data_IF_768457949582
#
_entry.id   IF_768457949582
#
_cell.length_a   1.000
_cell.length_b   1.000
_cell.length_c   1.000
_cell.angle_alpha   90.00
_cell.angle_beta   90.00
_cell.angle_gamma   90.00
#
_symmetry.space_group_name_H-M   'P 1'
#
loop_
_entity.id
_entity.type
_entity.pdbx_description
1 polymer ?
#
# COMPACT_ATOMS: atom_id res chain seq x y z
N UNK A 1 -24.54 -18.47 -29.40
CA UNK A 1 -23.58 -17.47 -28.09
C UNK A 1 -24.26 -18.26 -26.89
N UNK A 2 -22.90 -18.68 -26.43
CA UNK A 2 -23.02 -19.80 -25.07
C UNK A 2 -23.10 -18.43 -24.24
N UNK A 3 -23.43 -18.71 -22.63
CA UNK A 3 -23.50 -18.16 -21.69
C UNK A 3 -22.22 -18.53 -20.64
N UNK A 4 -21.59 -17.81 -19.68
CA UNK A 4 -20.07 -17.88 -19.13
C UNK A 4 -20.72 -17.68 -17.57
N UNK A 5 -19.98 -18.29 -16.85
CA UNK A 5 -20.39 -18.27 -15.42
C UNK A 5 -18.60 -18.25 -14.57
N UNK A 6 -18.47 -16.56 -14.85
CA UNK A 6 -17.61 -17.02 -13.23
C UNK A 6 -17.85 -16.89 -12.15
N UNK A 7 -17.00 -17.80 -11.63
CA UNK A 7 -17.19 -19.56 -10.50
C UNK A 7 -15.93 -19.54 -9.37
N UNK A 8 -14.62 -18.64 -9.30
CA UNK A 8 -14.01 -18.37 -8.68
C UNK A 8 -13.63 -17.37 -7.85
N UNK A 9 -12.45 -17.00 -7.15
CA UNK A 9 -12.11 -16.24 -6.71
C UNK A 9 -12.87 -15.48 -5.63
N UNK A 10 -12.25 -13.77 -5.56
CA UNK A 10 -12.68 -13.35 -3.93
C UNK A 10 -14.03 -13.06 -3.81
N UNK A 11 -14.60 -12.85 -4.91
CA UNK A 11 -16.49 -12.24 -4.96
C UNK A 11 -17.29 -13.74 -4.31
N UNK A 12 -16.63 -14.71 -4.47
CA UNK A 12 -17.84 -15.84 -4.41
C UNK A 12 -17.13 -16.61 -2.96
N UNK A 13 -16.22 -16.50 -2.73
CA UNK A 13 -15.54 -16.59 -1.38
C UNK A 13 -16.08 -15.50 -0.04
N UNK A 14 -15.96 -14.40 -0.36
CA UNK A 14 -16.71 -13.45 0.44
C UNK A 14 -18.00 -13.55 1.12
N UNK A 15 -18.99 -13.68 -0.38
CA UNK A 15 -20.26 -13.83 0.12
C UNK A 15 -20.30 -15.50 0.78
N UNK A 16 -19.13 -16.44 0.29
CA UNK A 16 -19.97 -18.12 1.32
C UNK A 16 -19.94 -17.36 2.73
N UNK A 17 -18.51 -16.72 2.81
CA UNK A 17 -17.90 -15.94 3.80
C UNK A 17 -19.07 -15.36 4.71
N UNK A 18 -19.70 -14.44 3.97
CA UNK A 18 -20.64 -13.60 5.20
C UNK A 18 -22.37 -14.69 5.13
N UNK A 19 -22.37 -15.45 4.22
CA UNK A 19 -23.78 -16.58 4.87
C UNK A 19 -23.53 -17.77 5.65
N UNK A 20 -21.89 -18.14 5.90
CA UNK A 20 -21.69 -19.10 7.07
C UNK A 20 -21.34 -17.97 8.25
N UNK A 21 -21.36 -16.75 8.17
CA UNK A 21 -20.82 -15.99 9.63
C UNK A 21 -19.41 -16.14 9.70
N UNK A 22 -18.67 -16.46 9.18
CA UNK A 22 -16.91 -16.42 8.84
C UNK A 22 -16.55 -15.10 8.59
N UNK A 23 -15.78 -15.15 9.89
CA UNK A 23 -15.08 -14.14 10.43
C UNK A 23 -13.37 -13.94 9.85
N UNK A 24 -13.04 -14.96 10.27
CA UNK A 24 -11.61 -15.01 10.44
C UNK A 24 -11.11 -16.51 9.86
N UNK A 25 -10.00 -16.40 9.07
CA UNK A 25 -9.59 -17.42 8.31
C UNK A 25 -9.56 -18.73 8.59
N UNK A 26 -8.94 -18.60 10.05
CA UNK A 26 -8.89 -20.09 11.18
C UNK A 26 -10.52 -20.86 11.33
N UNK A 27 -10.57 -20.08 10.95
CA UNK A 27 -12.56 -20.26 10.95
C UNK A 27 -12.62 -21.42 9.91
N UNK A 28 -12.27 -20.74 8.74
CA UNK A 28 -12.16 -21.50 7.30
C UNK A 28 -11.46 -22.94 7.35
N UNK A 29 -10.24 -23.00 8.34
CA UNK A 29 -9.50 -23.94 8.52
C UNK A 29 -10.10 -25.28 9.49
N UNK A 30 -10.95 -24.77 10.34
CA UNK A 30 -11.63 -25.75 11.02
C UNK A 30 -12.67 -26.15 10.63
N UNK A 31 -13.56 -25.26 10.05
CA UNK A 31 -14.87 -25.96 9.04
C UNK A 31 -14.42 -27.18 8.12
N UNK A 32 -12.68 -27.00 7.70
CA UNK A 32 -12.03 -27.96 6.32
C UNK A 32 -12.40 -27.02 5.33
N UNK A 33 -11.61 -27.38 4.73
CA UNK A 33 -11.39 -26.67 3.15
C UNK A 33 -12.07 -26.95 2.11
N UNK A 34 -12.65 -28.62 2.51
CA UNK A 34 -13.21 -29.25 1.12
C UNK A 34 -14.45 -29.11 1.52
N UNK A 35 -15.05 -28.56 2.64
CA UNK A 35 -16.29 -28.58 3.23
C UNK A 35 -16.59 -27.07 2.66
N UNK A 36 -15.81 -26.33 2.69
CA UNK A 36 -15.84 -24.51 2.32
C UNK A 36 -15.81 -24.70 0.89
N UNK A 37 -15.47 -25.27 0.43
CA UNK A 37 -15.44 -25.12 -1.14
C UNK A 37 -16.59 -25.59 -2.01
N UNK A 38 -16.62 -26.87 -1.46
CA UNK A 38 -18.87 -27.41 -1.62
C UNK A 38 -19.77 -26.58 -1.70
N UNK A 39 -19.36 -25.69 -0.07
CA UNK A 39 -20.06 -24.88 0.03
C UNK A 39 -20.29 -23.59 -1.04
N UNK A 40 -19.34 -22.99 -1.57
CA UNK A 40 -18.63 -21.91 -2.49
C UNK A 40 -19.61 -22.15 -3.78
N UNK A 41 -19.08 -23.47 -3.94
CA UNK A 41 -19.55 -24.34 -5.34
C UNK A 41 -21.08 -24.64 -5.21
N UNK A 42 -22.11 -24.40 -4.41
CA UNK A 42 -23.57 -24.60 -4.37
C UNK A 42 -23.86 -23.24 -4.27
N UNK A 43 -23.15 -22.40 -3.46
CA UNK A 43 -23.29 -21.25 -3.68
C UNK A 43 -23.42 -20.11 -4.95
N UNK A 44 -22.88 -20.07 -5.19
CA UNK A 44 -22.51 -19.94 -6.78
C UNK A 44 -23.80 -20.44 -7.86
N UNK A 45 -24.16 -22.01 -7.77
CA UNK A 45 -25.00 -22.02 -8.45
C UNK A 45 -26.17 -21.82 -7.86
N UNK A 46 -26.45 -21.50 -6.93
CA UNK A 46 -27.94 -20.54 -6.35
C UNK A 46 -28.56 -19.46 -7.03
N UNK A 47 -27.99 -18.76 -7.96
CA UNK A 47 -28.25 -17.23 -7.98
C UNK A 47 -28.69 -18.28 -9.66
N UNK A 48 -28.36 -19.05 -10.38
CA UNK A 48 -28.20 -19.20 -12.19
C UNK A 48 -29.55 -19.46 -12.56
N UNK A 49 -30.35 -20.02 -11.60
CA UNK A 49 -31.93 -20.03 -11.96
C UNK A 49 -32.58 -18.80 -12.27
N UNK A 50 -32.72 -17.58 -11.21
CA UNK A 50 -32.98 -16.35 -11.33
C UNK A 50 -32.44 -15.71 -12.41
N UNK A 51 -31.10 -15.94 -12.37
CA UNK A 51 -30.29 -15.25 -13.39
C UNK A 51 -30.61 -15.49 -15.08
N UNK A 52 -31.17 -16.96 -15.30
CA UNK A 52 -31.93 -17.29 -16.45
C UNK A 52 -33.32 -16.87 -16.66
N UNK A 53 -33.86 -16.91 -15.86
CA UNK A 53 -35.02 -16.07 -15.56
C UNK A 53 -34.77 -14.53 -16.27
N UNK A 54 -34.44 -14.12 -15.45
CA UNK A 54 -34.01 -12.44 -15.58
C UNK A 54 -33.60 -12.45 -17.35
N UNK A 55 -32.61 -12.54 -17.82
CA UNK A 55 -31.85 -12.58 -19.09
C UNK A 55 -32.93 -13.02 -20.36
N UNK A 56 -33.82 -14.15 -20.10
CA UNK A 56 -34.86 -14.70 -20.87
C UNK A 56 -35.59 -13.69 -20.97
N UNK A 57 -36.22 -12.65 -19.85
CA UNK A 57 -37.44 -11.96 -20.04
C UNK A 57 -36.22 -10.66 -20.85
N UNK A 58 -35.29 -10.66 -20.79
CA UNK A 58 -35.25 -9.17 -21.68
C UNK A 58 -35.01 -9.48 -23.12
N UNK A 59 -35.40 -10.91 -23.31
CA UNK A 59 -35.39 -11.48 -25.00
C UNK A 59 -33.54 -11.29 -25.41
N UNK A 60 -32.55 -11.72 -24.45
CA UNK A 60 -30.98 -11.87 -24.59
C UNK A 60 -30.95 -13.51 -24.62
N UNK A 61 -30.83 -13.68 -26.39
CA UNK A 61 -31.11 -15.13 -26.29
C UNK A 61 -29.69 -15.75 -26.36
N UNK A 62 -29.50 -16.52 -25.75
CA UNK A 62 -28.05 -17.35 -25.00
C UNK A 62 -28.60 -18.82 -24.79
N UNK A 63 -27.55 -19.52 -25.39
CA UNK A 63 -27.20 -20.86 -24.65
C UNK A 63 -26.98 -20.84 -23.11
N UNK A 64 -27.72 -21.53 -22.04
CA UNK A 64 -27.34 -21.81 -20.79
C UNK A 64 -27.51 -22.89 -20.18
N UNK A 65 -27.93 -23.93 -21.22
CA UNK A 65 -27.42 -25.15 -21.30
C UNK A 65 -26.08 -26.02 -21.87
N UNK A 66 -25.04 -25.45 -22.77
CA UNK A 66 -24.21 -25.81 -22.95
C UNK A 66 -23.34 -24.60 -22.57
N UNK A 67 -23.62 -23.98 -21.69
CA UNK A 67 -22.79 -22.92 -21.00
C UNK A 67 -21.10 -23.21 -20.41
N UNK A 68 -20.82 -22.36 -20.41
CA UNK A 68 -19.07 -23.07 -19.11
C UNK A 68 -19.14 -22.28 -18.03
N UNK A 69 -18.68 -22.88 -17.33
CA UNK A 69 -18.13 -22.46 -15.83
C UNK A 69 -16.69 -22.40 -15.42
N UNK A 70 -16.34 -21.34 -14.78
CA UNK A 70 -14.42 -21.71 -14.46
C UNK A 70 -14.35 -22.97 -13.68
N UNK A 71 -14.97 -23.62 -13.09
CA UNK A 71 -15.29 -24.54 -12.37
C UNK A 71 -15.11 -26.02 -13.12
N UNK A 72 -15.68 -26.14 -14.17
CA UNK A 72 -15.23 -26.88 -14.84
C UNK A 72 -14.45 -27.94 -15.13
N UNK A 73 -14.01 -28.76 -15.04
CA UNK A 73 -12.68 -29.91 -14.99
C UNK A 73 -11.90 -29.57 -16.59
N UNK A 74 -12.59 -29.32 -17.30
CA UNK A 74 -12.16 -29.07 -18.58
C UNK A 74 -11.14 -27.61 -18.92
N UNK A 75 -12.37 -26.81 -18.48
CA UNK A 75 -12.02 -25.48 -18.06
C UNK A 75 -10.73 -25.50 -17.27
N UNK A 76 -10.42 -25.59 -16.66
CA UNK A 76 -9.20 -25.98 -15.41
C UNK A 76 -8.49 -26.55 -15.92
N UNK A 77 -8.24 -27.03 -16.41
CA UNK A 77 -7.58 -28.23 -17.14
C UNK A 77 -6.91 -27.43 -18.61
N UNK A 78 -7.69 -26.55 -19.55
CA UNK A 78 -7.08 -25.77 -20.23
C UNK A 78 -6.25 -24.50 -19.40
N UNK A 79 -6.72 -23.81 -18.61
CA UNK A 79 -5.78 -22.54 -17.56
C UNK A 79 -4.69 -23.61 -17.20
N UNK A 80 -4.82 -24.44 -16.73
CA UNK A 80 -3.43 -24.98 -15.92
C UNK A 80 -2.38 -25.56 -17.80
N UNK A 81 -2.94 -25.86 -18.75
CA UNK A 81 -2.29 -25.68 -19.70
C UNK A 81 -1.57 -24.43 -20.40
N UNK A 82 -2.15 -23.32 -20.40
CA UNK A 82 -1.85 -21.96 -20.74
C UNK A 82 -1.14 -21.39 -19.38
N UNK A 83 -1.24 -21.95 -18.47
CA UNK A 83 -0.16 -21.49 -17.42
C UNK A 83 0.80 -22.43 -17.17
N UNK A 84 1.20 -23.28 -18.26
CA UNK A 84 2.37 -24.18 -17.96
C UNK A 84 3.33 -23.61 -19.38
N UNK A 85 2.26 -23.60 -20.53
CA UNK A 85 2.90 -22.18 -21.55
C UNK A 85 3.82 -21.59 -21.30
N UNK A 86 3.27 -20.54 -20.08
CA UNK A 86 3.58 -19.03 -20.29
C UNK A 86 4.85 -19.25 -19.26
N UNK A 87 4.60 -20.77 -18.22
CA UNK A 87 5.92 -21.57 -17.40
C UNK A 87 7.23 -21.65 -18.26
N UNK A 88 6.67 -22.19 -19.41
CA UNK A 88 8.02 -22.97 -20.01
C UNK A 88 8.89 -22.17 -21.13
N UNK A 89 8.08 -20.48 -21.29
CA UNK A 89 8.57 -19.70 -22.04
C UNK A 89 9.33 -18.83 -20.74
N UNK A 90 9.72 -19.23 -19.94
CA UNK A 90 10.01 -17.86 -18.90
C UNK A 90 9.72 -16.32 -18.19
N UNK A 91 8.22 -16.73 -18.70
CA UNK A 91 7.36 -15.67 -18.12
C UNK A 91 6.96 -15.84 -16.94
N UNK A 92 6.90 -16.79 -16.50
CA UNK A 92 6.38 -16.33 -14.92
C UNK A 92 7.55 -16.94 -13.59
N UNK A 93 7.48 -16.02 -12.88
CA UNK A 93 8.93 -16.20 -11.76
C UNK A 93 8.09 -15.54 -10.31
N UNK A 94 8.84 -15.86 -9.51
CA UNK A 94 8.39 -16.31 -7.94
C UNK A 94 9.20 -14.90 -7.33
N UNK A 95 8.75 -13.56 -6.97
CA UNK A 95 9.91 -13.01 -6.31
C UNK A 95 9.11 -11.76 -4.67
N UNK A 96 9.91 -11.89 -3.70
CA UNK A 96 9.17 -10.93 -2.97
C UNK A 96 9.44 -9.45 -3.48
N UNK A 97 8.31 -9.12 -3.07
CA UNK A 97 7.88 -7.49 -3.74
C UNK A 97 7.16 -6.72 -2.78
N UNK A 98 7.11 -5.84 -2.28
CA UNK A 98 5.92 -4.72 -1.67
C UNK A 98 4.53 -4.58 -2.82
N UNK A 99 3.58 -5.53 -2.97
CA UNK A 99 2.38 -5.02 -3.36
C UNK A 99 0.93 -4.56 -2.38
N UNK A 100 -0.04 -4.21 -3.35
CA UNK A 100 -1.05 -3.72 -2.62
C UNK A 100 -1.63 -5.16 -1.86
N UNK A 101 -1.91 -4.39 -0.37
CA UNK A 101 -2.31 -6.10 0.24
C UNK A 101 -3.37 -5.69 1.17
N UNK A 102 -4.36 -6.56 0.71
CA UNK A 102 -6.21 -6.79 1.97
C UNK A 102 -6.01 -7.26 2.94
N UNK A 103 -5.65 -6.75 3.91
CA UNK A 103 -6.31 -7.34 5.47
C UNK A 103 -7.52 -8.12 5.78
N UNK A 104 -8.45 -7.65 5.10
CA UNK A 104 -9.48 -7.87 5.35
C UNK A 104 -9.80 -9.53 4.69
N UNK A 105 -9.16 -9.51 3.59
CA UNK A 105 -9.16 -10.79 2.69
C UNK A 105 -7.43 -11.88 2.88
N UNK A 106 -6.98 -10.97 3.40
CA UNK A 106 -5.33 -11.52 3.53
C UNK A 106 -4.71 -12.36 2.12
N UNK A 107 -4.74 -11.24 1.31
CA UNK A 107 -4.30 -11.75 0.14
C UNK A 107 -3.57 -10.59 -0.49
N UNK A 108 -2.32 -10.36 -1.42
CA UNK A 108 -2.22 -9.61 -1.87
C UNK A 108 -3.30 -9.47 -3.41
N UNK A 109 -3.30 -8.40 -4.40
CA UNK A 109 -3.61 -7.90 -5.10
C UNK A 109 -2.69 -7.42 -6.68
N UNK A 110 -3.89 -7.43 -7.37
CA UNK A 110 -3.11 -6.78 -8.73
C UNK A 110 -3.25 -5.30 -8.87
N UNK A 111 -2.35 -5.34 -9.80
CA UNK A 111 -2.38 -3.39 -10.24
C UNK A 111 -3.83 -3.18 -10.49
N UNK A 112 -4.43 -4.36 -11.66
CA UNK A 112 -6.06 -3.87 -11.81
C UNK A 112 -6.79 -3.84 -10.65
N UNK A 113 -7.13 -4.65 -9.82
CA UNK A 113 -8.06 -4.89 -8.76
C UNK A 113 -8.21 -3.19 -8.24
N UNK A 114 -6.51 -2.24 -7.57
CA UNK A 114 -6.69 -1.56 -7.22
C UNK A 114 -7.30 -0.57 -8.01
N UNK A 115 -7.79 -0.51 -9.70
CA UNK A 115 -7.99 0.28 -10.24
C UNK A 115 -9.99 -0.09 -10.80
N UNK A 116 -10.32 -0.91 -10.12
CA UNK A 116 -11.30 -0.75 -10.41
C UNK A 116 -12.35 0.34 -9.74
N UNK A 117 -13.42 0.69 -10.39
CA UNK A 117 -14.30 1.73 -9.55
C UNK A 117 -14.36 1.69 -8.84
N UNK A 118 -14.91 2.75 -7.52
CA UNK A 118 -14.97 2.52 -6.49
C UNK A 118 -13.96 2.07 -5.09
N UNK A 119 -13.26 1.66 -5.71
CA UNK A 119 -11.73 0.80 -4.78
C UNK A 119 -11.05 2.38 -3.96
N UNK A 120 -10.71 3.44 -4.58
CA UNK A 120 -10.55 4.76 -4.11
C UNK A 120 -11.74 5.28 -3.08
N UNK A 121 -11.15 5.85 -2.04
CA UNK A 121 -12.99 6.47 -0.91
C UNK A 121 -11.62 7.87 -0.38
N UNK A 122 -12.71 8.39 -0.48
CA UNK A 122 -12.25 9.70 0.78
C UNK A 122 -12.06 8.74 2.33
N UNK A 123 -10.76 9.30 2.93
CA UNK A 123 -10.84 8.79 4.07
C UNK A 123 -9.66 9.98 4.90
N UNK A 124 -10.04 9.86 6.05
CA UNK A 124 -9.29 11.09 6.49
C UNK A 124 -8.39 10.46 7.58
N UNK A 125 -6.83 11.00 7.04
CA UNK A 125 -5.58 9.89 7.67
C UNK A 125 -5.02 11.29 9.08
N UNK A 126 -4.59 10.44 9.73
CA UNK A 126 -3.85 11.85 10.26
C UNK A 126 -2.82 12.11 9.37
N UNK A 127 -2.40 13.26 9.53
CA UNK A 127 -1.01 14.14 8.82
C UNK A 127 0.29 14.77 9.96
N UNK A 128 1.14 14.00 10.34
CA UNK A 128 2.24 14.23 11.47
C UNK A 128 3.42 14.95 10.84
N UNK A 129 4.07 15.59 11.17
CA UNK A 129 5.30 16.04 11.17
C UNK A 129 6.01 15.14 12.44
N UNK A 130 7.13 14.93 12.30
CA UNK A 130 7.55 14.26 13.14
C UNK A 130 9.66 14.06 12.60
N UNK A 131 10.02 15.21 13.94
CA UNK A 131 11.84 14.93 14.11
C UNK A 131 12.68 14.01 14.00
N UNK A 132 13.53 13.85 13.66
CA UNK A 132 15.03 13.21 13.57
C UNK A 132 15.89 13.51 14.12
N UNK A 133 15.64 13.97 15.51
CA UNK A 133 17.38 14.16 16.18
C UNK A 133 18.54 13.37 15.43
N UNK A 134 19.78 14.57 14.88
CA UNK A 134 21.11 13.35 14.34
C UNK A 134 21.65 13.51 16.05
N UNK A 135 22.47 12.40 16.06
CA UNK A 135 22.93 11.77 17.45
C UNK A 135 24.27 11.77 17.01
N UNK A 136 24.82 11.79 15.93
CA UNK A 136 26.58 12.02 15.61
C UNK A 136 26.69 11.47 14.35
N UNK A 137 28.22 10.96 13.80
CA UNK A 137 28.43 9.96 13.36
C UNK A 137 28.80 8.62 13.55
N UNK A 138 28.40 7.64 12.47
CA UNK A 138 29.60 6.30 12.84
C UNK A 138 30.35 6.53 12.09
N UNK A 139 31.86 6.30 13.22
CA UNK A 139 33.05 5.87 12.34
C UNK A 139 32.72 5.04 11.15
N UNK A 140 33.79 5.87 10.12
CA UNK A 140 33.64 4.94 8.70
C UNK A 140 32.39 5.15 8.16
N UNK A 141 31.75 5.65 8.34
CA UNK A 141 30.55 6.25 7.50
C UNK A 141 30.44 7.96 7.01
N UNK A 142 30.17 7.64 5.66
CA UNK A 142 30.20 9.28 5.14
C UNK A 142 29.51 10.07 5.50
N UNK A 143 28.67 9.87 6.92
CA UNK A 143 27.99 10.99 7.94
C UNK A 143 29.65 11.64 8.73
N UNK A 144 30.60 10.84 8.77
CA UNK A 144 32.02 11.53 9.36
C UNK A 144 32.87 12.99 8.52
N UNK A 145 32.33 12.77 7.38
CA UNK A 145 32.86 13.95 6.54
C UNK A 145 32.22 14.82 6.39
N UNK A 146 30.82 14.62 6.11
CA UNK A 146 29.86 15.65 5.92
C UNK A 146 29.51 16.38 7.47
N UNK A 147 29.48 15.69 8.75
CA UNK A 147 29.43 16.78 9.83
C UNK A 147 30.69 17.21 10.19
N UNK A 148 32.07 17.04 9.46
CA UNK A 148 33.25 17.77 9.40
C UNK A 148 32.89 18.97 8.68
N UNK A 149 32.69 18.73 7.71
CA UNK A 149 32.25 19.46 6.57
C UNK A 149 31.25 20.67 6.79
N UNK A 150 30.02 19.92 7.74
CA UNK A 150 28.94 20.99 8.05
C UNK A 150 28.71 20.66 9.82
N UNK A 151 29.23 21.46 10.87
CA UNK A 151 29.92 21.18 12.11
C UNK A 151 27.85 21.13 12.41
N UNK A 152 27.95 22.84 11.83
CA UNK A 152 26.30 22.98 12.37
C UNK A 152 24.81 21.83 12.11
N UNK A 153 25.45 21.12 11.91
CA UNK A 153 24.30 20.14 11.69
C UNK A 153 24.50 18.67 12.27
N UNK A 154 25.35 18.89 13.70
CA UNK A 154 25.58 17.80 14.44
C UNK A 154 24.17 17.73 15.38
N UNK A 155 23.86 19.04 15.81
CA UNK A 155 22.79 18.94 16.43
C UNK A 155 21.16 18.98 16.40
N UNK A 156 21.06 19.35 14.14
CA UNK A 156 19.84 19.55 13.72
C UNK A 156 19.02 18.32 13.48
N UNK A 157 17.54 18.62 13.58
CA UNK A 157 16.58 17.47 13.66
C UNK A 157 15.66 17.68 12.68
N UNK A 158 16.35 16.41 11.62
CA UNK A 158 15.42 16.30 10.61
C UNK A 158 14.06 16.66 10.31
N UNK A 159 12.73 17.08 9.76
CA UNK A 159 11.37 17.50 9.76
C UNK A 159 10.74 16.21 8.37
N UNK A 160 10.47 14.59 8.83
CA UNK A 160 9.73 13.99 7.62
C UNK A 160 8.22 14.20 8.10
N UNK A 161 7.54 14.48 7.11
CA UNK A 161 6.39 14.39 7.09
C UNK A 161 5.11 13.02 6.39
N UNK A 162 4.39 12.36 7.28
CA UNK A 162 3.76 11.43 7.06
C UNK A 162 2.02 11.43 7.41
N UNK A 163 1.71 10.50 6.28
CA UNK A 163 -0.04 10.11 6.58
C UNK A 163 0.11 9.00 7.28
N UNK A 164 1.28 7.98 7.49
CA UNK A 164 0.90 7.08 8.27
C UNK A 164 2.27 6.52 8.79
N UNK A 165 1.50 6.81 9.93
CA UNK A 165 2.01 6.57 11.34
C UNK A 165 3.01 5.57 12.06
N UNK A 166 1.92 4.59 11.53
CA UNK A 166 2.17 3.05 11.93
C UNK A 166 3.63 2.57 10.91
N UNK A 167 3.79 3.16 10.54
CA UNK A 167 4.99 2.62 9.33
C UNK A 167 6.54 3.42 9.76
N UNK A 168 6.30 4.11 11.23
CA UNK A 168 7.48 5.14 11.61
C UNK A 168 8.29 3.84 12.77
N UNK A 169 7.60 3.02 13.38
CA UNK A 169 8.61 1.56 13.83
C UNK A 169 9.29 0.90 12.98
N UNK A 170 9.01 0.95 11.74
CA UNK A 170 10.17 0.52 10.48
C UNK A 170 10.88 1.19 9.68
N UNK A 171 11.04 2.10 10.27
CA UNK A 171 12.01 3.10 9.46
C UNK A 171 13.24 2.86 9.37
N UNK A 172 14.01 2.76 8.27
CA UNK A 172 15.30 2.67 8.39
C UNK A 172 16.61 3.69 7.83
N UNK A 173 15.54 4.69 7.31
CA UNK A 173 16.88 5.80 6.70
C UNK A 173 16.19 6.84 6.40
N UNK A 174 16.24 8.07 6.13
CA UNK A 174 15.77 9.48 5.69
C UNK A 174 15.77 9.67 4.02
N UNK A 175 15.26 10.40 3.50
CA UNK A 175 15.50 10.03 2.05
C UNK A 175 15.71 11.92 1.62
N UNK A 176 16.39 12.06 0.96
CA UNK A 176 17.03 13.60 0.40
C UNK A 176 16.96 13.50 -0.89
N UNK A 177 16.51 14.60 -1.82
CA UNK A 177 16.82 15.04 -3.12
C UNK A 177 17.90 15.64 -3.08
N UNK A 178 18.65 14.96 -4.02
CA UNK A 178 20.22 15.61 -4.36
C UNK A 178 20.54 17.19 -4.74
N UNK A 179 19.66 17.22 -5.67
CA UNK A 179 19.27 18.58 -6.19
C UNK A 179 18.50 19.74 -5.32
N UNK A 180 17.56 19.66 -4.15
CA UNK A 180 16.34 20.63 -3.84
C UNK A 180 17.30 21.15 -2.26
N UNK A 181 17.32 22.17 -2.26
CA UNK A 181 17.72 23.24 -1.36
C UNK A 181 17.39 22.89 -0.13
N UNK A 182 17.79 22.46 1.17
CA UNK A 182 17.00 22.46 2.57
C UNK A 182 17.55 23.28 3.34
N UNK A 183 17.21 23.67 4.15
CA UNK A 183 17.56 24.97 5.36
C UNK A 183 17.39 24.46 6.65
N UNK A 184 18.51 24.76 7.10
CA UNK A 184 18.37 24.80 8.85
C UNK A 184 17.87 26.05 9.32
N UNK A 185 17.18 25.83 10.03
CA UNK A 185 16.39 26.52 10.94
C UNK A 185 16.21 26.80 12.13
N UNK A 186 16.83 27.63 13.23
CA UNK A 186 16.43 27.64 14.21
C UNK A 186 14.88 28.11 14.66
N UNK A 187 14.21 27.10 15.63
CA UNK A 187 12.80 27.33 15.47
C UNK A 187 12.49 28.37 16.72
N UNK A 188 12.00 29.46 16.68
CA UNK A 188 11.68 30.62 17.76
C UNK A 188 11.09 30.09 19.10
N UNK A 189 10.94 30.95 20.05
CA UNK A 189 10.73 30.68 20.88
C UNK A 189 8.85 30.56 21.41
N UNK A 190 8.84 30.99 20.17
CA UNK A 190 6.72 31.31 20.01
C UNK A 190 6.69 30.08 18.63
N UNK A 191 7.32 29.28 18.61
CA UNK A 191 7.19 27.94 17.74
C UNK A 191 6.33 27.11 18.32
N UNK A 192 6.60 26.06 17.54
CA UNK A 192 5.90 24.22 18.01
C UNK A 192 6.85 24.37 18.95
N UNK A 193 5.80 24.15 20.33
CA UNK A 193 6.32 23.91 21.45
C UNK A 193 7.18 22.38 21.85
N UNK A 194 7.21 21.61 20.90
CA UNK A 194 7.90 20.15 20.45
C UNK A 194 9.11 20.26 19.63
N UNK A 195 9.45 21.69 19.37
CA UNK A 195 10.73 21.81 18.64
C UNK A 195 10.95 23.83 19.00
N UNK A 196 10.11 24.31 19.80
CA UNK A 196 10.96 25.45 19.94
C UNK A 196 12.33 25.34 20.53
N UNK A 197 12.97 26.57 20.29
CA UNK A 197 14.72 26.73 20.57
C UNK A 197 15.17 25.50 19.85
N UNK A 198 14.80 24.53 18.79
CA UNK A 198 15.58 23.43 18.27
C UNK A 198 16.40 23.73 16.74
N UNK A 199 17.47 23.09 16.05
CA UNK A 199 17.48 23.10 14.95
C UNK A 199 16.98 22.41 14.01
N UNK A 200 16.23 22.77 13.28
CA UNK A 200 15.21 21.88 12.21
C UNK A 200 15.77 21.70 11.07
N UNK A 201 15.67 20.85 10.15
CA UNK A 201 16.10 20.95 8.87
C UNK A 201 15.23 20.18 7.71
N UNK A 202 14.40 21.27 6.93
CA UNK A 202 13.88 21.10 6.06
C UNK A 202 13.72 21.55 4.95
N UNK A 203 13.25 21.24 3.94
CA UNK A 203 12.60 21.93 2.31
C UNK A 203 12.81 23.62 2.09
N UNK A 204 13.69 24.38 1.81
CA UNK A 204 13.40 25.90 1.46
C UNK A 204 11.99 25.84 1.00
N UNK A 205 11.58 25.08 0.25
CA UNK A 205 10.32 25.82 -0.46
C UNK A 205 8.73 25.62 0.68
N UNK A 206 9.45 24.53 1.90
CA UNK A 206 8.20 24.08 2.03
C UNK A 206 7.86 25.14 3.40
N UNK A 207 9.55 25.96 3.80
CA UNK A 207 9.22 27.12 5.08
C UNK A 207 7.71 27.61 5.01
N UNK A 208 7.18 28.30 3.97
CA UNK A 208 6.45 29.04 4.31
C UNK A 208 5.32 27.74 5.03
N UNK A 209 5.22 27.25 4.68
CA UNK A 209 3.75 26.16 5.28
C UNK A 209 3.90 25.78 6.35
N UNK A 210 5.31 25.73 6.84
CA UNK A 210 5.52 25.44 8.01
C UNK A 210 5.96 26.51 8.83
N UNK A 211 5.64 28.16 8.57
CA UNK A 211 5.68 29.16 9.16
C UNK A 211 5.34 29.75 10.30
N UNK A 212 4.11 29.19 10.82
CA UNK A 212 3.46 28.70 12.14
C UNK A 212 4.27 28.15 13.07
N UNK A 213 4.42 26.91 12.89
CA UNK A 213 5.15 25.88 13.56
C UNK A 213 6.89 26.57 13.86
N UNK A 214 7.33 27.23 12.92
CA UNK A 214 8.10 27.88 12.86
C UNK A 214 8.77 28.99 13.89
N UNK A 215 7.32 30.00 14.10
CA UNK A 215 7.34 30.86 14.59
C UNK A 215 7.79 32.00 13.95
N UNK A 216 7.77 33.56 14.28
CA UNK A 216 8.09 34.80 13.56
C UNK A 216 9.57 34.59 13.66
N UNK A 217 10.38 34.44 14.72
CA UNK A 217 11.54 34.66 15.47
C UNK A 217 12.28 33.50 14.58
N UNK A 218 11.73 32.89 13.69
CA UNK A 218 12.36 31.63 13.64
C UNK A 218 13.88 32.09 12.42
N UNK A 219 14.82 31.34 12.69
CA UNK A 219 16.17 31.99 12.36
C UNK A 219 16.93 31.06 11.30
N UNK A 220 17.00 31.80 10.06
CA UNK A 220 18.07 30.59 8.87
C UNK A 220 19.29 30.16 9.46
N UNK A 221 19.69 29.39 10.00
CA UNK A 221 21.37 29.92 10.13
C UNK A 221 21.76 28.82 8.53
N UNK A 222 21.28 28.77 7.67
CA UNK A 222 22.07 27.73 6.50
C UNK A 222 20.89 27.16 5.43
N UNK A 223 21.71 27.49 4.25
CA UNK A 223 20.91 26.25 3.24
C UNK A 223 22.41 25.13 2.55
N UNK A 224 21.90 24.45 2.32
CA UNK A 224 22.26 23.06 1.68
C UNK A 224 21.77 22.44 0.87
N UNK A 225 22.67 21.77 -0.01
CA UNK A 225 22.35 20.81 -1.39
C UNK A 225 21.41 19.43 -0.57
N UNK A 226 20.74 18.69 -1.15
CA UNK A 226 20.41 17.25 -0.48
C UNK A 226 21.99 16.32 -0.65
N UNK A 227 22.60 16.78 -1.43
CA UNK A 227 23.72 15.80 -1.94
C UNK A 227 24.65 16.40 -0.64
N UNK A 228 25.00 17.74 -0.31
CA UNK A 228 25.69 17.74 0.68
C UNK A 228 24.93 17.22 2.11
N UNK A 229 23.48 16.48 2.09
CA UNK A 229 22.83 15.91 3.62
C UNK A 229 23.13 14.16 2.86
N UNK A 230 23.82 14.35 2.29
CA UNK A 230 23.57 12.37 1.59
C UNK A 230 25.14 11.83 3.53
N UNK A 231 24.76 10.95 4.16
CA UNK A 231 25.28 9.79 4.47
C UNK A 231 24.95 10.08 5.88
N UNK A 232 24.23 11.25 6.10
CA UNK A 232 23.92 11.74 7.71
C UNK A 232 23.23 11.00 8.35
#
# INVERSE_FOLDING_TARGET
RVFGWDTHGLPAELEAEKQLGIKDKGQVEDMGLAAFNDYCAKSVLRYTDEWKAYVTRQARWVDFDNGYKTMDLTYMESVIWAFKQLYDKGLIYQGFRVLPYSWAEHTPLSNQETRLDDSYKMRQDPTVTVTFPLTGAYPGTAAVETLAAHPELADAAPLAWTTTPWTLPSHLALAVNPTVTYVLVRVGDDGAEAVAGQKVLLAKDLQGAYARELGEKAEVLGEFTGEQLVGL
#
